data_IF_944896843140
#
_entry.id   IF_944896843140
#
_cell.length_a   1.000
_cell.length_b   1.000
_cell.length_c   1.000
_cell.angle_alpha   90.00
_cell.angle_beta   90.00
_cell.angle_gamma   90.00
#
_symmetry.space_group_name_H-M   'P 1'
#
loop_
_entity.id
_entity.type
_entity.pdbx_description
1 polymer ?
#
# COMPACT_ATOMS: atom_id res chain seq x y z
N UNK A 1 -1.82 -7.33 7.63
CA UNK A 1 -1.01 -6.79 7.39
C UNK A 1 -1.23 -4.90 7.12
N UNK A 2 -0.45 -3.61 6.75
CA UNK A 2 -0.70 -2.68 6.77
C UNK A 2 0.07 -2.60 5.07
N UNK A 3 -0.62 -1.59 4.28
CA UNK A 3 -0.33 -1.91 3.08
C UNK A 3 -0.54 -0.31 2.47
N UNK A 4 0.68 -0.05 1.97
CA UNK A 4 0.96 1.27 1.50
C UNK A 4 1.23 1.44 -0.52
N UNK A 5 0.13 2.16 -0.82
CA UNK A 5 0.46 1.93 -2.34
C UNK A 5 1.54 3.40 -2.56
N UNK A 6 2.48 3.12 -3.51
CA UNK A 6 3.45 4.38 -4.20
C UNK A 6 3.47 4.28 -5.52
N UNK A 7 3.59 5.30 -5.56
CA UNK A 7 3.88 5.59 -7.15
C UNK A 7 5.10 5.67 -7.63
N UNK A 8 5.76 6.72 -8.50
CA UNK A 8 7.48 7.32 -8.86
C UNK A 8 7.79 8.67 -7.98
N UNK A 9 7.12 9.13 -7.28
CA UNK A 9 7.54 10.21 -6.97
C UNK A 9 8.69 10.28 -5.48
N UNK A 10 9.86 11.27 -5.52
CA UNK A 10 10.69 10.87 -4.66
C UNK A 10 10.26 11.08 -3.41
N UNK A 11 9.22 12.70 -3.39
CA UNK A 11 8.25 13.32 -2.16
C UNK A 11 8.16 12.02 -1.26
N UNK A 12 7.09 11.13 -1.95
CA UNK A 12 6.28 9.86 -1.35
C UNK A 12 7.66 8.88 -0.92
N UNK A 13 8.44 8.62 -1.43
CA UNK A 13 9.69 7.69 -1.03
C UNK A 13 10.25 7.94 0.34
N UNK A 14 10.32 8.94 1.05
CA UNK A 14 11.08 9.27 2.06
C UNK A 14 9.68 9.71 3.11
N UNK A 15 8.49 9.92 2.84
CA UNK A 15 7.18 9.46 3.41
C UNK A 15 7.03 7.89 4.21
N UNK A 16 6.57 7.60 3.01
CA UNK A 16 6.69 5.97 2.97
C UNK A 16 7.49 5.39 3.59
N UNK A 17 9.32 5.49 3.90
CA UNK A 17 10.34 5.03 4.78
C UNK A 17 9.99 5.66 6.19
N UNK A 18 9.59 6.78 6.31
CA UNK A 18 9.09 7.20 7.30
C UNK A 18 7.94 6.66 8.12
N UNK A 19 7.06 6.52 7.18
CA UNK A 19 5.76 5.30 7.65
C UNK A 19 6.31 3.93 7.89
N UNK A 20 6.70 3.27 7.25
CA UNK A 20 7.64 1.84 7.70
C UNK A 20 8.20 2.19 8.98
N UNK A 21 9.08 2.81 9.05
CA UNK A 21 9.92 2.92 10.10
C UNK A 21 8.75 3.51 11.44
N UNK A 22 8.00 3.99 11.76
CA UNK A 22 7.16 4.00 12.65
C UNK A 22 6.20 2.86 12.83
N UNK A 23 6.18 2.55 12.16
CA UNK A 23 4.63 1.26 12.01
C UNK A 23 5.84 0.36 13.04
N UNK A 24 6.92 -0.14 12.40
CA UNK A 24 7.74 -1.13 13.09
C UNK A 24 8.12 -0.79 14.40
N UNK A 25 8.51 0.22 14.94
CA UNK A 25 8.68 1.12 16.05
C UNK A 25 7.31 0.68 17.09
N UNK A 26 5.76 1.01 16.70
CA UNK A 26 4.69 0.96 17.40
C UNK A 26 3.46 -0.34 17.05
N UNK A 27 4.15 -1.35 16.37
CA UNK A 27 3.31 -2.94 16.27
C UNK A 27 4.18 -3.36 14.62
N UNK A 28 4.67 -3.17 14.38
CA UNK A 28 5.38 -3.59 13.26
C UNK A 28 6.00 -5.36 13.09
N UNK A 29 5.73 -5.91 14.61
CA UNK A 29 6.33 -7.42 14.41
C UNK A 29 5.21 -7.97 14.24
N UNK A 30 3.84 -8.06 14.28
CA UNK A 30 2.94 -9.05 13.98
C UNK A 30 2.59 -8.24 12.61
N UNK A 31 2.32 -7.17 12.21
CA UNK A 31 2.12 -6.63 11.11
C UNK A 31 2.52 -5.88 9.90
N UNK A 32 3.40 -6.72 8.79
CA UNK A 32 4.06 -6.13 7.73
C UNK A 32 3.84 -5.15 7.14
N UNK A 33 4.59 -4.02 6.76
CA UNK A 33 4.08 -3.08 5.61
C UNK A 33 4.29 -3.80 4.18
N UNK A 34 3.10 -3.63 3.44
CA UNK A 34 3.36 -4.19 2.31
C UNK A 34 3.54 -3.00 1.31
N UNK A 35 4.40 -2.61 0.17
CA UNK A 35 4.23 -1.75 -0.14
C UNK A 35 3.85 -2.58 -1.61
N UNK A 36 3.04 -1.38 -2.49
CA UNK A 36 2.28 -2.01 -4.02
C UNK A 36 2.64 -0.41 -4.98
N UNK A 37 3.71 -1.08 -5.61
CA UNK A 37 4.09 0.02 -6.36
C UNK A 37 3.98 -0.20 -7.71
N UNK A 38 3.47 1.16 -8.29
CA UNK A 38 3.45 1.11 -9.88
C UNK A 38 4.51 0.63 -10.91
N UNK A 39 4.10 0.40 -11.76
CA UNK A 39 5.41 0.13 -13.06
C UNK A 39 6.38 0.58 -12.93
N UNK A 40 6.39 1.83 -12.96
CA UNK A 40 7.26 3.12 -13.05
C UNK A 40 7.64 3.41 -12.10
N UNK A 41 7.86 3.00 -11.02
CA UNK A 41 8.77 3.30 -9.70
C UNK A 41 10.30 2.18 -10.01
N UNK A 42 11.41 3.17 -9.85
CA UNK A 42 12.83 3.36 -9.79
C UNK A 42 13.28 2.21 -9.49
N UNK A 43 13.67 0.96 -9.61
CA UNK A 43 14.28 -0.43 -8.76
C UNK A 43 15.53 0.61 -7.66
N UNK A 44 15.85 1.35 -7.54
CA UNK A 44 16.52 1.84 -6.65
C UNK A 44 15.34 2.31 -5.39
N UNK A 45 14.29 2.41 -6.02
CA UNK A 45 12.80 3.42 -4.93
C UNK A 45 12.66 1.69 -3.80
N UNK A 46 12.36 0.61 -4.81
CA UNK A 46 12.10 -0.82 -4.52
C UNK A 46 12.81 -1.15 -3.88
N UNK A 47 14.38 -1.10 -3.67
CA UNK A 47 15.19 -1.81 -3.15
C UNK A 47 15.72 -0.67 -1.80
N UNK A 48 15.26 0.22 -1.54
CA UNK A 48 14.93 0.87 -0.30
C UNK A 48 14.18 0.36 0.42
N UNK A 49 12.81 0.37 -0.34
CA UNK A 49 11.33 -0.10 0.66
C UNK A 49 11.99 -1.54 1.42
N UNK A 50 12.78 -2.43 0.32
CA UNK A 50 13.17 -4.01 1.05
C UNK A 50 14.31 -3.73 2.49
N UNK A 51 15.49 -2.51 2.04
CA UNK A 51 16.21 -2.24 2.68
C UNK A 51 15.58 -1.72 4.18
N UNK A 52 14.30 -1.27 4.66
CA UNK A 52 13.51 -0.76 5.50
C UNK A 52 12.34 -1.79 6.35
N UNK A 53 12.69 -3.28 5.66
CA UNK A 53 11.75 -4.18 5.89
C UNK A 53 10.55 -4.00 5.90
N UNK A 54 10.25 -3.46 4.86
CA UNK A 54 8.80 -3.78 3.84
C UNK A 54 8.58 -4.92 2.89
N UNK A 55 7.99 -5.59 2.37
CA UNK A 55 7.41 -6.23 1.53
C UNK A 55 6.92 -5.61 0.60
N UNK A 56 7.76 -6.16 -0.73
CA UNK A 56 7.45 -5.15 -1.62
C UNK A 56 6.48 -6.33 -2.72
N UNK A 57 5.46 -5.89 -2.85
CA UNK A 57 4.86 -6.69 -4.52
C UNK A 57 5.16 -6.02 -5.20
N UNK A 58 5.17 -7.46 -6.52
CA UNK A 58 5.26 -7.17 -8.01
C UNK A 58 4.50 -6.31 -8.54
N UNK A 59 5.16 -5.31 -8.78
CA UNK A 59 4.55 -4.28 -9.82
C UNK A 59 3.64 -4.99 -10.74
N UNK A 60 2.30 -4.65 -11.09
CA UNK A 60 1.64 -5.05 -12.42
C UNK A 60 0.82 -3.93 -12.87
N UNK A 61 0.87 -3.75 -14.23
CA UNK A 61 0.48 -2.92 -15.23
C UNK A 61 -1.23 -3.24 -15.29
N UNK A 62 -1.65 -3.47 -14.40
CA UNK A 62 -3.20 -3.46 -14.09
C UNK A 62 -4.36 -2.95 -15.29
N UNK A 63 -3.85 -1.85 -15.34
CA UNK A 63 -4.24 -0.84 -17.01
C UNK A 63 -4.50 -1.40 -17.71
N UNK A 64 -3.38 -2.29 -18.49
CA UNK A 64 -3.84 -3.21 -19.40
C UNK A 64 -5.03 -3.75 -19.72
N UNK A 65 -5.29 -4.06 -18.82
CA UNK A 65 -6.83 -5.02 -18.77
C UNK A 65 -7.55 -3.67 -18.85
N UNK A 66 -7.46 -2.96 -18.84
CA UNK A 66 -8.84 -1.47 -19.17
C UNK A 66 -7.93 -0.91 -20.11
N UNK A 67 -8.21 -1.06 -21.27
CA UNK A 67 -7.47 0.04 -22.44
C UNK A 67 -8.27 1.22 -22.45
N UNK A 68 -9.26 1.43 -22.60
CA UNK A 68 -9.77 2.91 -22.11
C UNK A 68 -9.70 3.70 -20.66
N UNK A 69 -9.77 3.18 -20.02
CA UNK A 69 -8.85 3.67 -19.02
C UNK A 69 -7.76 4.09 -18.76
N UNK A 70 -6.66 3.22 -19.52
CA UNK A 70 -5.26 3.27 -19.62
C UNK A 70 -5.15 4.79 -20.96
N UNK A 71 -5.90 5.15 -21.74
CA UNK A 71 -6.26 6.20 -22.87
C UNK A 71 -6.41 7.23 -22.18
N UNK A 72 -7.08 7.55 -20.99
CA UNK A 72 -7.99 8.30 -20.77
C UNK A 72 -6.60 9.89 -20.10
N UNK A 73 -6.64 10.82 -21.01
CA UNK A 73 -5.58 11.78 -20.96
C UNK A 73 -4.85 12.33 -19.46
N UNK A 74 -5.95 12.42 -18.43
CA UNK A 74 -5.70 12.75 -17.35
C UNK A 74 -4.99 11.87 -16.48
N UNK A 75 -4.33 10.62 -16.72
CA UNK A 75 -3.85 9.75 -15.55
C UNK A 75 -4.42 9.63 -14.67
N UNK A 76 -5.39 10.28 -14.06
CA UNK A 76 -5.74 10.03 -12.66
C UNK A 76 -6.05 9.12 -12.24
N UNK A 77 -6.74 8.04 -13.14
CA UNK A 77 -7.07 6.41 -13.14
C UNK A 77 -6.17 5.95 -12.60
N UNK A 78 -4.75 5.87 -13.29
CA UNK A 78 -3.76 4.79 -13.00
C UNK A 78 -3.30 5.28 -11.47
N UNK A 79 -3.65 5.95 -10.45
CA UNK A 79 -3.17 5.78 -9.21
C UNK A 79 -4.39 5.04 -8.17
N UNK A 80 -5.57 5.73 -8.75
CA UNK A 80 -6.37 5.12 -8.17
C UNK A 80 -7.14 3.74 -8.42
N UNK A 81 -7.02 3.23 -9.76
CA UNK A 81 -6.95 1.94 -9.79
C UNK A 81 -5.73 1.10 -9.40
N UNK A 82 -5.04 1.27 -9.28
CA UNK A 82 -3.77 0.74 -8.61
C UNK A 82 -4.16 0.66 -7.00
N UNK A 83 -4.23 2.18 -6.25
CA UNK A 83 -4.22 1.53 -4.89
C UNK A 83 -5.73 0.68 -5.15
N UNK A 84 -6.68 0.57 -5.52
CA UNK A 84 -8.30 -0.62 -6.08
C UNK A 84 -7.30 -1.85 -5.97
N UNK A 85 -6.56 -2.33 -6.54
CA UNK A 85 -5.83 -3.87 -6.56
C UNK A 85 -5.48 -3.95 -5.32
N UNK A 86 -5.72 -3.11 -4.06
CA UNK A 86 -5.51 -3.93 -2.63
C UNK A 86 -6.72 -4.90 -2.45
N UNK A 87 -7.52 -4.40 -3.24
CA UNK A 87 -9.12 -5.35 -3.02
C UNK A 87 -9.04 -7.02 -3.24
N UNK A 88 -8.17 -6.78 -4.26
CA UNK A 88 -7.80 -8.38 -5.20
C UNK A 88 -6.66 -8.94 -4.82
N UNK A 89 -5.65 -8.34 -3.53
CA UNK A 89 -4.48 -9.07 -2.89
C UNK A 89 -5.18 -10.25 -2.56
N UNK A 90 -4.70 -11.24 -3.01
CA UNK A 90 -4.83 -12.79 -2.67
C UNK A 90 -3.34 -13.52 -2.21
N UNK A 91 -2.98 -12.70 -1.07
CA UNK A 91 -1.93 -13.36 -0.70
C UNK A 91 -2.13 -14.72 0.42
N UNK A 92 -1.19 -15.59 0.58
CA UNK A 92 -1.89 -16.63 1.69
C UNK A 92 -1.69 -15.82 2.83
N UNK A 93 -2.43 -16.47 3.89
CA UNK A 93 -2.78 -16.15 5.07
C UNK A 93 -3.62 -14.49 5.07
N UNK A 94 -3.40 -14.22 4.31
CA UNK A 94 -4.12 -12.42 4.46
C UNK A 94 -5.34 -12.21 4.35
N UNK A 95 -5.66 -12.15 5.82
CA UNK A 95 -7.30 -12.32 5.82
C UNK A 95 -8.04 -10.80 5.71
N UNK A 96 -7.03 -9.58 5.86
CA UNK A 96 -7.41 -8.44 5.98
C UNK A 96 -6.04 -7.35 5.79
N UNK A 97 -6.02 -6.51 5.50
CA UNK A 97 -5.21 -5.22 5.57
C UNK A 97 -6.00 -3.53 5.64
N UNK A 98 -4.89 -3.29 6.53
CA UNK A 98 -5.07 -1.74 6.55
C UNK A 98 -4.76 -1.04 5.66
N UNK A 99 -5.13 -0.20 4.96
CA UNK A 99 -4.70 0.88 3.65
C UNK A 99 -4.37 2.06 4.60
N UNK A 100 -3.14 2.75 4.07
CA UNK A 100 -2.42 3.97 4.53
C UNK A 100 -1.95 4.78 3.19
N UNK A 101 -2.23 5.94 3.35
CA UNK A 101 -1.23 6.54 2.75
C UNK A 101 -0.12 7.28 3.17
N UNK A 102 0.71 7.04 2.22
CA UNK A 102 2.14 7.39 2.66
C UNK A 102 2.40 8.82 3.23
N UNK A 103 1.46 9.61 3.23
CA UNK A 103 1.46 11.04 3.96
C UNK A 103 1.12 11.10 5.43
N UNK A 104 0.50 9.56 5.63
CA UNK A 104 0.45 9.64 7.13
C UNK A 104 1.39 9.19 7.89
N UNK A 105 0.94 9.93 9.53
CA UNK A 105 1.91 9.39 10.66
C UNK A 105 1.55 8.83 11.36
N UNK A 106 1.53 7.52 11.83
CA UNK A 106 1.49 7.21 13.03
C UNK A 106 1.57 7.15 14.40
N UNK A 107 0.69 7.90 15.37
CA UNK A 107 1.16 8.53 16.58
C UNK A 107 1.28 7.58 17.84
N UNK A 108 1.93 7.59 19.01
CA UNK A 108 2.34 6.75 20.02
C UNK A 108 0.55 6.14 20.51
N UNK A 109 -0.33 7.01 19.96
CA UNK A 109 -1.64 6.80 20.50
C UNK A 109 -2.45 5.12 19.97
N UNK A 110 -1.62 5.27 18.30
CA UNK A 110 -2.67 4.02 17.26
C UNK A 110 -2.06 2.62 17.86
N UNK A 111 -3.21 2.13 18.48
CA UNK A 111 -3.38 1.10 18.36
C UNK A 111 -3.77 0.04 17.20
N UNK A 112 -2.37 -0.53 16.45
CA UNK A 112 -2.86 -0.92 15.74
C UNK A 112 -3.41 -2.39 15.68
N UNK A 113 -3.77 -3.28 16.75
CA UNK A 113 -4.16 -4.47 17.52
C UNK A 113 -6.01 -3.89 17.02
N UNK A 114 -6.43 -2.47 17.85
CA UNK A 114 -7.55 -2.51 17.86
C UNK A 114 -8.38 -2.35 16.66
N UNK A 115 -7.51 -1.24 15.32
CA UNK A 115 -7.59 -1.52 14.16
C UNK A 115 -7.81 -2.67 13.32
N UNK A 116 -7.22 -3.24 13.57
CA UNK A 116 -6.83 -5.14 13.05
C UNK A 116 -8.35 -5.56 13.53
N UNK A 117 -8.60 -5.30 14.81
CA UNK A 117 -10.05 -6.11 15.45
C UNK A 117 -11.25 -5.51 14.83
N UNK A 118 -11.50 -3.98 14.44
CA UNK A 118 -12.32 -3.45 13.79
C UNK A 118 -13.33 -4.20 12.63
N UNK A 119 -14.72 -4.35 12.55
CA UNK A 119 -14.95 -5.03 11.26
C UNK A 119 -14.57 -4.15 10.18
N UNK A 120 -14.15 -4.77 8.53
CA UNK A 120 -13.51 -4.10 7.63
C UNK A 120 -14.63 -3.59 7.37
N UNK A 121 -14.82 -2.14 7.33
CA UNK A 121 -16.07 -1.28 6.45
C UNK A 121 -16.77 -1.50 5.07
N UNK A 122 -15.79 -2.25 4.97
CA UNK A 122 -16.10 -2.56 2.58
C UNK A 122 -16.45 -4.17 2.91
N UNK A 123 -16.69 -4.70 3.90
CA UNK A 123 -17.07 -5.80 3.85
C UNK A 123 -18.72 -5.61 4.15
N UNK A 124 -19.05 -4.53 4.44
CA UNK A 124 -20.72 -3.86 4.22
C UNK A 124 -20.64 -3.59 3.07
N UNK A 125 -20.48 -3.79 2.26
CA UNK A 125 -20.54 -3.59 0.74
C UNK A 125 -20.30 -4.89 -0.14
N UNK A 126 -20.13 -5.44 0.16
CA UNK A 126 -19.94 -6.45 -0.27
C UNK A 126 -21.21 -7.76 -0.52
N UNK A 127 -22.22 -7.90 -0.97
CA UNK A 127 -22.99 -8.76 -0.87
C UNK A 127 -22.40 -10.66 -0.97
#
# INVERSE_FOLDING_TARGET
CCLVFYGNKAEYLLLALVLARRLALFGGGEHPLLVLPTPDVPYSFLDAFERAGCVVLPAQEYLRMHPRLLASPEGRHRLVLTKLRALGLQLPGLKKVLLIDADLLPTALLDLRKVFAMEPPAALLMP
#
